data_IF_909538389191
#
_entry.id   IF_909538389191
#
_cell.length_a   1.000
_cell.length_b   1.000
_cell.length_c   1.000
_cell.angle_alpha   90.00
_cell.angle_beta   90.00
_cell.angle_gamma   90.00
#
_symmetry.space_group_name_H-M   'P 1'
#
loop_
_entity.id
_entity.type
_entity.pdbx_description
1 polymer ?
#
# COMPACT_ATOMS: atom_id res chain seq x y z
N UNK A 1 5.23 13.98 12.39
CA UNK A 1 5.18 12.75 13.53
C UNK A 1 5.10 11.57 12.14
N UNK A 2 6.35 10.48 12.18
CA UNK A 2 6.13 9.71 11.52
C UNK A 2 5.63 8.73 11.97
N UNK A 3 4.49 7.68 11.28
CA UNK A 3 3.70 6.66 11.78
C UNK A 3 4.87 5.65 11.48
N UNK A 4 5.78 4.86 11.80
CA UNK A 4 6.40 3.53 11.26
C UNK A 4 6.23 2.17 12.29
N UNK A 5 4.57 2.29 11.27
CA UNK A 5 3.83 1.19 11.93
C UNK A 5 3.15 0.76 10.68
N UNK A 6 3.86 -0.44 10.19
CA UNK A 6 3.19 -2.09 9.33
C UNK A 6 2.97 -1.65 7.65
N UNK A 7 4.43 -1.68 8.06
CA UNK A 7 4.59 -3.36 6.89
C UNK A 7 4.05 -4.52 7.32
N UNK A 8 2.92 -4.70 7.11
CA UNK A 8 2.40 -6.10 7.47
C UNK A 8 1.64 -6.64 6.27
N UNK A 9 2.96 -7.82 5.86
CA UNK A 9 2.75 -9.37 5.28
C UNK A 9 1.67 -9.19 3.91
N UNK A 10 1.99 -9.12 2.96
CA UNK A 10 1.54 -9.80 2.04
C UNK A 10 2.50 -10.78 1.84
N UNK A 11 1.90 -11.95 2.54
CA UNK A 11 2.17 -13.17 2.43
C UNK A 11 0.92 -14.14 1.83
N UNK A 12 0.64 -13.74 0.47
CA UNK A 12 -0.30 -14.71 -0.03
C UNK A 12 0.12 -16.55 0.14
N UNK A 13 0.43 -17.31 0.94
CA UNK A 13 0.53 -18.74 1.33
C UNK A 13 0.11 -19.33 0.35
N UNK A 14 0.53 -19.34 -1.04
CA UNK A 14 0.24 -20.07 -2.14
C UNK A 14 0.38 -21.76 -1.21
N UNK A 15 -0.56 -22.45 -1.26
CA UNK A 15 -0.45 -24.13 -0.62
C UNK A 15 -0.60 -24.97 -1.24
N UNK A 16 0.93 -25.44 -1.81
CA UNK A 16 0.56 -26.09 -3.04
C UNK A 16 0.79 -27.58 -2.62
N UNK A 17 -0.50 -28.32 -2.62
CA UNK A 17 -0.64 -29.83 -2.22
C UNK A 17 -0.94 -30.68 -3.18
N UNK A 18 0.37 -32.12 -3.38
CA UNK A 18 0.36 -33.07 -4.17
C UNK A 18 -0.54 -34.12 -3.31
N UNK A 19 -1.57 -34.89 -3.64
CA UNK A 19 -2.35 -35.95 -2.99
C UNK A 19 -2.15 -37.15 -3.90
N UNK A 20 -1.73 -38.08 -3.54
CA UNK A 20 -1.73 -39.39 -3.88
C UNK A 20 -2.86 -40.04 -3.53
N UNK A 21 -3.65 -40.68 -4.19
CA UNK A 21 -4.64 -41.98 -3.97
C UNK A 21 -5.60 -42.15 -2.77
N UNK A 22 -6.88 -41.20 -2.78
CA UNK A 22 -7.90 -40.71 -1.78
C UNK A 22 -9.06 -41.76 -2.09
N UNK A 23 -9.33 -42.49 -1.36
CA UNK A 23 -11.00 -43.15 -1.41
C UNK A 23 -12.08 -42.18 -1.89
N UNK A 24 -12.91 -42.29 -2.98
CA UNK A 24 -14.20 -40.96 -3.07
C UNK A 24 -14.88 -40.39 -2.23
N UNK A 25 -15.12 -40.84 -1.15
CA UNK A 25 -15.71 -40.22 -0.38
C UNK A 25 -14.88 -39.26 0.51
N UNK A 26 -13.24 -39.35 0.78
CA UNK A 26 -12.36 -38.73 1.17
C UNK A 26 -12.20 -37.32 0.35
N UNK A 27 -11.99 -37.68 -1.02
CA UNK A 27 -12.01 -37.04 -1.85
C UNK A 27 -12.84 -35.71 -2.07
N UNK A 28 -14.54 -36.29 -1.68
CA UNK A 28 -15.63 -35.27 -1.60
C UNK A 28 -14.75 -34.53 -0.25
N UNK A 29 -15.25 -35.21 0.54
CA UNK A 29 -14.98 -34.06 1.74
C UNK A 29 -13.87 -33.02 1.79
N UNK A 30 -12.71 -33.66 0.84
CA UNK A 30 -11.64 -32.80 0.39
C UNK A 30 -11.85 -31.66 -0.50
N UNK A 31 -12.60 -31.72 -1.32
CA UNK A 31 -12.99 -30.71 -2.61
C UNK A 31 -13.49 -29.48 -1.54
N UNK A 32 -14.91 -29.95 -0.73
CA UNK A 32 -15.36 -29.35 0.25
C UNK A 32 -14.55 -28.54 0.95
N UNK A 33 -13.53 -29.16 1.51
CA UNK A 33 -12.65 -28.45 2.35
C UNK A 33 -12.33 -27.22 1.79
N UNK A 34 -11.51 -27.77 0.71
CA UNK A 34 -10.81 -26.95 -0.44
C UNK A 34 -11.97 -25.55 -0.89
N UNK A 35 -12.93 -25.91 -1.11
CA UNK A 35 -13.65 -24.69 -1.57
C UNK A 35 -14.22 -23.98 -0.38
N UNK A 36 -14.14 -24.20 0.51
CA UNK A 36 -14.33 -23.60 2.04
C UNK A 36 -13.00 -22.41 2.18
N UNK A 37 -11.53 -23.11 2.57
CA UNK A 37 -10.79 -22.69 2.31
C UNK A 37 -10.30 -21.42 1.49
N UNK A 38 -10.70 -21.87 -0.19
CA UNK A 38 -10.40 -20.32 -1.09
C UNK A 38 -12.08 -19.40 -0.52
N UNK A 39 -13.05 -19.59 -0.32
CA UNK A 39 -13.99 -19.00 0.07
C UNK A 39 -13.49 -17.81 1.05
N UNK A 40 -12.87 -18.73 1.72
CA UNK A 40 -12.30 -17.75 3.31
C UNK A 40 -11.13 -16.97 3.18
N UNK A 41 -10.32 -17.53 2.04
CA UNK A 41 -8.69 -16.73 1.50
C UNK A 41 -9.04 -15.60 0.63
N UNK A 42 -10.16 -15.75 -0.11
CA UNK A 42 -11.13 -14.45 -0.90
C UNK A 42 -11.89 -13.55 -0.34
N UNK A 43 -12.35 -13.98 0.96
CA UNK A 43 -12.83 -13.06 1.85
C UNK A 43 -11.88 -12.23 2.79
N UNK A 44 -11.03 -12.65 3.17
CA UNK A 44 -9.33 -12.13 3.58
C UNK A 44 -9.14 -11.08 2.74
N UNK A 45 -8.45 -11.53 1.05
CA UNK A 45 -8.12 -10.40 0.51
C UNK A 45 -8.69 -9.36 -0.23
N UNK A 46 -10.40 -9.33 0.14
CA UNK A 46 -10.91 -8.39 -0.34
C UNK A 46 -11.18 -7.46 1.23
N UNK A 47 -10.67 -7.79 2.92
CA UNK A 47 -10.79 -7.10 3.63
C UNK A 47 -9.28 -6.33 3.25
N UNK A 48 -8.10 -7.20 3.09
CA UNK A 48 -6.93 -6.53 3.39
C UNK A 48 -6.78 -5.47 1.85
N UNK A 49 -7.34 -5.92 0.72
CA UNK A 49 -7.22 -5.01 -0.30
C UNK A 49 -8.02 -3.30 -0.10
N UNK A 50 -8.81 -3.81 0.88
CA UNK A 50 -9.70 -2.48 1.02
C UNK A 50 -8.64 -1.76 2.37
N UNK A 51 -8.56 -2.36 3.21
CA UNK A 51 -7.37 -1.68 3.96
C UNK A 51 -6.25 -0.68 3.15
N UNK A 52 -5.34 -1.74 2.50
CA UNK A 52 -4.66 -0.85 1.59
C UNK A 52 -5.36 0.41 0.55
N UNK A 53 -6.25 0.45 0.35
CA UNK A 53 -7.18 1.84 -0.38
C UNK A 53 -7.37 2.26 0.28
N UNK A 54 -7.71 2.69 1.91
CA UNK A 54 -7.58 3.31 2.88
C UNK A 54 -6.51 3.79 2.97
N UNK A 55 -5.39 3.11 3.16
CA UNK A 55 -3.89 3.52 3.56
C UNK A 55 -3.58 4.70 2.58
N UNK A 56 -3.53 3.78 1.49
CA UNK A 56 -3.05 4.89 0.35
C UNK A 56 -4.03 5.81 0.11
N UNK A 57 -5.28 6.04 0.80
CA UNK A 57 -6.06 7.46 0.86
C UNK A 57 -5.36 8.49 1.52
N UNK A 58 -4.95 7.93 2.69
CA UNK A 58 -4.22 8.38 4.10
C UNK A 58 -3.16 9.06 3.46
N UNK A 59 -2.24 8.30 2.94
CA UNK A 59 -1.40 9.10 2.32
C UNK A 59 -0.94 9.94 1.49
N UNK A 60 -2.02 9.74 0.76
CA UNK A 60 -2.42 10.58 -0.44
C UNK A 60 -2.88 12.32 0.38
N UNK A 61 -3.83 12.29 1.52
CA UNK A 61 -4.08 12.84 1.76
C UNK A 61 -2.99 14.05 2.53
N UNK A 62 -2.11 12.95 3.67
CA UNK A 62 -0.69 13.45 4.23
C UNK A 62 0.04 14.20 3.07
N UNK A 63 0.34 13.77 1.46
CA UNK A 63 0.97 14.40 0.59
C UNK A 63 0.58 15.48 0.15
N UNK A 64 -0.64 16.01 0.44
CA UNK A 64 -1.78 16.73 -0.03
C UNK A 64 -1.27 18.23 0.70
N UNK A 65 -1.17 18.04 2.09
CA UNK A 65 -0.72 18.70 2.77
C UNK A 65 0.71 18.82 3.02
N UNK A 66 1.45 18.33 3.07
CA UNK A 66 3.05 18.56 2.60
C UNK A 66 3.10 18.94 1.58
N UNK A 67 2.66 19.16 0.10
CA UNK A 67 2.85 20.12 -0.63
C UNK A 67 1.90 21.44 0.00
N UNK A 68 1.09 21.89 0.31
CA UNK A 68 0.47 22.72 0.77
C UNK A 68 1.48 23.94 1.45
N UNK A 69 2.08 23.21 2.95
CA UNK A 69 3.17 23.23 3.68
C UNK A 69 4.54 23.97 2.70
N UNK A 70 5.09 23.23 1.79
CA UNK A 70 6.07 23.24 0.88
C UNK A 70 6.10 24.70 0.22
N UNK A 71 4.79 25.01 -0.09
CA UNK A 71 3.99 26.09 -0.54
C UNK A 71 4.30 27.20 -0.16
N UNK A 72 3.51 26.96 1.08
CA UNK A 72 3.83 28.57 1.83
C UNK A 72 5.25 28.31 2.29
N UNK A 73 6.38 27.48 2.68
CA UNK A 73 8.20 27.50 3.02
C UNK A 73 8.41 28.57 1.82
N UNK A 74 8.00 28.45 0.03
CA UNK A 74 8.61 28.85 -0.60
C UNK A 74 7.84 30.04 -0.59
N UNK A 75 6.64 30.74 -0.32
CA UNK A 75 6.57 31.69 -0.32
C UNK A 75 6.65 32.58 0.99
N UNK A 76 7.79 32.06 2.27
CA UNK A 76 7.54 32.45 3.42
C UNK A 76 9.24 32.65 2.65
N UNK A 77 10.17 31.94 2.05
CA UNK A 77 11.88 32.65 1.69
C UNK A 77 11.68 33.75 0.77
N UNK A 78 10.44 33.76 -0.23
CA UNK A 78 10.43 34.62 -1.19
C UNK A 78 9.63 36.21 -0.49
N UNK A 79 9.07 36.20 0.72
CA UNK A 79 8.84 37.71 1.60
C UNK A 79 9.99 37.80 2.67
N UNK A 80 11.02 36.79 3.01
CA UNK A 80 11.99 36.78 3.83
C UNK A 80 13.04 37.41 2.43
N UNK A 81 13.14 37.12 1.43
CA UNK A 81 13.85 37.70 0.28
C UNK A 81 13.86 39.34 0.19
N UNK A 82 12.77 39.39 -0.01
CA UNK A 82 12.14 40.84 -0.29
C UNK A 82 11.83 42.20 1.07
N UNK A 83 12.08 41.44 2.12
CA UNK A 83 12.30 42.13 3.53
C UNK A 83 13.79 42.13 3.67
N UNK A 84 14.63 41.60 2.83
CA UNK A 84 15.82 41.59 3.45
C UNK A 84 17.13 40.94 3.90
N UNK A 85 16.33 39.41 3.98
CA UNK A 85 16.97 38.46 5.15
C UNK A 85 18.28 37.63 4.47
N UNK A 86 19.00 38.05 5.33
CA UNK A 86 20.67 37.45 5.71
C UNK A 86 20.52 36.01 4.02
N UNK A 87 21.96 36.04 3.87
CA UNK A 87 22.42 35.05 3.32
C UNK A 87 21.80 33.70 3.92
N UNK A 88 22.30 33.58 5.22
CA UNK A 88 22.40 32.62 6.08
C UNK A 88 20.57 31.82 6.05
N UNK A 89 20.01 33.06 6.66
CA UNK A 89 18.51 32.49 6.98
C UNK A 89 18.31 32.20 5.67
N UNK A 90 18.43 33.08 4.58
CA UNK A 90 18.19 32.35 3.02
C UNK A 90 18.27 30.82 2.67
N UNK A 91 19.72 30.54 3.38
CA UNK A 91 20.07 28.96 2.85
C UNK A 91 19.65 28.18 3.60
N UNK A 92 19.22 28.15 4.85
CA UNK A 92 18.46 27.54 6.50
C UNK A 92 17.21 27.42 5.43
N UNK A 93 16.29 28.41 5.27
CA UNK A 93 15.18 27.95 4.71
C UNK A 93 14.76 27.16 3.22
N UNK A 94 16.07 27.38 2.61
CA UNK A 94 16.31 26.34 0.97
C UNK A 94 16.62 25.03 1.85
N UNK A 95 17.29 24.80 2.58
CA UNK A 95 17.72 23.74 3.33
C UNK A 95 16.12 22.88 3.40
N UNK A 96 15.04 23.66 4.54
CA UNK A 96 14.31 23.13 4.92
C UNK A 96 13.10 22.62 3.67
N UNK A 97 13.38 23.06 3.13
CA UNK A 97 12.13 23.26 1.22
C UNK A 97 13.03 21.85 0.68
N UNK A 98 14.14 22.24 0.53
CA UNK A 98 15.07 20.65 0.26
C UNK A 98 14.78 19.45 0.76
N UNK A 99 14.64 19.48 2.29
CA UNK A 99 14.36 18.56 2.98
C UNK A 99 13.02 17.83 2.72
N UNK A 100 11.90 18.93 2.78
CA UNK A 100 10.56 18.30 2.50
C UNK A 100 10.22 17.59 0.69
N UNK A 101 10.84 18.78 0.25
CA UNK A 101 10.96 18.26 -1.14
C UNK A 101 11.50 16.49 -1.20
N UNK A 102 12.56 15.74 -1.14
CA UNK A 102 12.67 14.63 -0.82
C UNK A 102 12.33 13.77 0.49
N UNK A 103 11.28 14.43 1.25
CA UNK A 103 10.56 13.45 1.94
C UNK A 103 8.99 13.39 1.06
N UNK A 104 8.47 14.36 0.48
CA UNK A 104 7.43 14.05 -0.66
C UNK A 104 7.78 13.42 -2.13
N UNK A 105 8.77 13.01 -2.30
CA UNK A 105 9.60 12.45 -2.98
C UNK A 105 9.80 10.55 -2.53
N UNK A 106 10.20 10.64 -0.89
CA UNK A 106 10.05 9.26 -0.54
C UNK A 106 8.55 8.89 -0.69
N UNK A 107 7.37 9.47 -0.35
CA UNK A 107 6.03 8.84 0.07
C UNK A 107 5.37 8.78 -1.37
N UNK A 108 5.73 9.26 -2.38
CA UNK A 108 5.12 9.39 -3.58
C UNK A 108 6.07 8.16 -4.45
N UNK A 109 7.16 7.51 -3.34
CA UNK A 109 7.56 6.66 -4.30
C UNK A 109 6.88 5.31 -3.42
N UNK A 110 6.59 5.38 -2.00
CA UNK A 110 5.67 4.28 -1.14
C UNK A 110 4.73 4.25 -1.63
N UNK A 111 3.50 5.61 -1.49
CA UNK A 111 2.61 4.86 -2.53
C UNK A 111 2.53 4.66 -3.97
N UNK A 112 3.32 4.29 -4.46
CA UNK A 112 3.87 3.39 -5.94
C UNK A 112 3.82 2.15 -5.63
N UNK A 113 4.81 1.81 -4.71
CA UNK A 113 5.12 0.40 -4.31
C UNK A 113 3.56 -0.19 -3.58
N UNK A 114 2.80 0.37 -2.79
CA UNK A 114 1.50 -0.29 -1.97
C UNK A 114 0.50 -0.15 -3.58
N UNK A 115 0.21 0.60 -4.18
CA UNK A 115 -0.29 0.52 -5.81
C UNK A 115 -0.05 -0.77 -6.70
N UNK A 116 1.54 -1.10 -6.70
CA UNK A 116 1.98 -2.62 -7.63
C UNK A 116 1.27 -3.17 -6.61
N UNK A 117 1.26 -3.64 -5.14
CA UNK A 117 1.18 -4.48 -4.36
C UNK A 117 -0.48 -5.36 -4.79
N UNK A 118 -1.36 -3.67 -4.27
CA UNK A 118 -2.89 -4.39 -4.46
C UNK A 118 -3.28 -4.24 -5.75
N UNK A 119 -2.32 -4.19 -6.84
CA UNK A 119 -2.50 -4.51 -8.31
C UNK A 119 -2.47 -5.84 -8.24
N UNK A 120 -1.32 -6.60 -7.81
CA UNK A 120 -0.79 -8.08 -7.57
C UNK A 120 -1.86 -8.83 -6.66
N UNK A 121 -2.57 -8.14 -5.93
CA UNK A 121 -3.51 -8.81 -4.44
C UNK A 121 -4.69 -8.87 -5.37
N UNK A 122 -5.01 -8.01 -5.92
CA UNK A 122 -6.29 -7.99 -7.22
C UNK A 122 -6.33 -9.10 -8.22
N UNK A 123 -4.88 -9.39 -8.78
CA UNK A 123 -4.73 -11.13 -9.75
C UNK A 123 -4.90 -12.11 -8.80
N UNK A 124 -4.63 -11.79 -7.63
CA UNK A 124 -4.03 -13.05 -7.38
C UNK A 124 -5.68 -13.39 -6.59
N UNK A 125 -6.74 -12.51 -6.18
CA UNK A 125 -7.75 -12.62 -5.92
C UNK A 125 -8.80 -12.88 -7.19
N UNK A 126 -8.65 -12.67 -8.54
CA UNK A 126 -9.11 -12.70 -9.23
C UNK A 126 -8.59 -14.19 -9.96
N UNK A 127 -7.45 -14.92 -9.42
CA UNK A 127 -7.25 -16.69 -9.75
C UNK A 127 -7.59 -17.24 -9.20
N UNK A 128 -8.03 -16.90 -7.79
CA UNK A 128 -8.68 -18.04 -6.67
C UNK A 128 -10.06 -17.59 -6.64
N UNK A 129 -11.16 -16.57 -7.39
CA UNK A 129 -11.96 -17.05 -7.84
C UNK A 129 -12.28 -18.03 -9.15
N UNK A 130 -11.41 -17.83 -9.76
CA UNK A 130 -11.66 -18.79 -11.15
C UNK A 130 -11.08 -20.13 -10.37
N UNK A 131 -10.32 -20.26 -9.21
CA UNK A 131 -10.37 -21.38 -8.50
C UNK A 131 -11.75 -22.16 -8.14
N UNK A 132 -11.90 -21.36 -7.64
CA UNK A 132 -13.26 -21.68 -6.92
C UNK A 132 -14.14 -22.11 -7.79
N UNK A 133 -14.49 -20.95 -8.66
CA UNK A 133 -15.61 -21.60 -9.99
C UNK A 133 -15.74 -22.78 -10.80
N UNK A 134 -14.24 -23.68 -10.82
CA UNK A 134 -13.78 -24.53 -11.18
C UNK A 134 -13.64 -26.06 -10.10
N UNK A 135 -13.96 -26.07 -8.67
CA UNK A 135 -14.58 -26.74 -7.75
C UNK A 135 -15.91 -26.99 -7.73
N UNK A 136 -17.05 -26.48 -8.43
CA UNK A 136 -18.33 -26.01 -8.38
C UNK A 136 -18.77 -27.10 -9.93
#
# INVERSE_FOLDING_TARGET
MFNPNKFMTGALAAALLIVLGVPAIAADAAQKAKEESLKNEIKGDRQEIKGDRKEIRGDRKELRSDRKELRQDRQALEKARRKGASKEERAKMRGEIKGDRKEIAQDRGEIKSDRKELKSDRKELTKDRKELNKTK
#
